data_IF_767311839043
#
_entry.id   IF_767311839043
#
_cell.length_a   1.000
_cell.length_b   1.000
_cell.length_c   1.000
_cell.angle_alpha   90.00
_cell.angle_beta   90.00
_cell.angle_gamma   90.00
#
_symmetry.space_group_name_H-M   'P 1'
#
loop_
_entity.id
_entity.type
_entity.pdbx_description
1 polymer ?
#
# COMPACT_ATOMS: atom_id res chain seq x y z
N UNK A 1 11.52 -12.68 -14.71
CA UNK A 1 10.86 -12.77 -13.25
C UNK A 1 11.88 -13.60 -12.15
N UNK A 2 13.05 -13.58 -12.03
CA UNK A 2 14.30 -13.80 -11.58
C UNK A 2 14.39 -12.82 -10.73
N UNK A 3 14.97 -11.65 -11.33
CA UNK A 3 15.48 -10.72 -10.39
C UNK A 3 14.53 -10.06 -8.79
N UNK A 4 13.62 -9.88 -8.83
CA UNK A 4 12.12 -9.88 -8.32
C UNK A 4 12.49 -10.43 -6.94
N UNK A 5 12.37 -11.53 -7.28
CA UNK A 5 12.58 -12.52 -6.94
C UNK A 5 13.78 -12.62 -5.28
N UNK A 6 15.18 -12.37 -5.92
CA UNK A 6 16.40 -11.78 -5.69
C UNK A 6 15.93 -10.84 -4.21
N UNK A 7 15.42 -9.65 -4.27
CA UNK A 7 14.73 -9.00 -3.80
C UNK A 7 13.94 -8.66 -2.49
N UNK A 8 13.39 -10.20 -3.01
CA UNK A 8 11.77 -10.21 -2.02
C UNK A 8 11.69 -11.55 -1.07
N UNK A 9 13.62 -12.45 -1.07
CA UNK A 9 13.53 -13.73 -0.84
C UNK A 9 13.49 -13.75 0.52
N UNK A 10 14.44 -12.61 1.22
CA UNK A 10 14.10 -12.60 2.78
C UNK A 10 12.72 -12.79 3.37
N UNK A 11 11.82 -11.64 2.79
CA UNK A 11 10.35 -11.43 3.50
C UNK A 11 9.52 -13.01 2.43
N UNK A 12 9.70 -13.87 2.00
CA UNK A 12 9.24 -14.60 1.68
C UNK A 12 8.00 -15.54 2.69
N UNK A 13 8.32 -15.60 3.59
CA UNK A 13 7.41 -16.83 4.62
C UNK A 13 5.94 -15.39 4.61
N UNK A 14 6.76 -13.79 4.68
CA UNK A 14 5.81 -13.01 5.33
C UNK A 14 4.83 -13.22 3.94
N UNK A 15 5.14 -12.95 2.53
CA UNK A 15 4.31 -12.75 1.50
C UNK A 15 3.49 -14.03 1.75
N UNK A 16 3.58 -15.45 1.97
CA UNK A 16 3.32 -16.73 2.06
C UNK A 16 2.23 -16.61 2.89
N UNK A 17 2.26 -16.21 4.15
CA UNK A 17 1.93 -15.55 5.46
C UNK A 17 0.33 -14.75 5.02
N UNK A 18 0.40 -13.51 3.96
CA UNK A 18 -0.85 -12.54 3.68
C UNK A 18 -1.23 -13.71 2.74
N UNK A 19 -0.79 -13.96 1.81
CA UNK A 19 -1.30 -14.95 0.84
C UNK A 19 -2.58 -15.92 1.07
N UNK A 20 -1.81 -16.85 2.60
CA UNK A 20 -2.84 -17.83 3.06
C UNK A 20 -4.05 -16.99 3.87
N UNK A 21 -3.60 -15.77 4.34
CA UNK A 21 -4.66 -15.25 5.04
C UNK A 21 -5.75 -14.34 4.33
N UNK A 22 -5.59 -13.89 2.95
CA UNK A 22 -6.25 -13.43 2.09
C UNK A 22 -6.89 -14.76 1.34
N UNK A 23 -6.81 -15.98 1.17
CA UNK A 23 -7.24 -17.37 0.82
C UNK A 23 -7.85 -17.84 1.98
N UNK A 24 -7.72 -17.98 3.22
CA UNK A 24 -8.85 -17.96 3.96
C UNK A 24 -9.89 -17.17 4.55
N UNK A 25 -10.00 -15.85 3.77
CA UNK A 25 -11.38 -14.57 3.56
C UNK A 25 -11.99 -14.55 2.23
N UNK A 26 -12.02 -15.55 1.43
CA UNK A 26 -12.17 -14.83 0.24
C UNK A 26 -13.15 -13.64 0.02
N UNK A 27 -14.18 -13.75 0.95
CA UNK A 27 -15.42 -12.74 0.66
C UNK A 27 -14.67 -11.33 1.54
N UNK A 28 -13.76 -11.18 2.11
CA UNK A 28 -12.97 -10.09 2.53
C UNK A 28 -12.07 -9.36 1.78
N UNK A 29 -12.78 -7.84 1.44
CA UNK A 29 -11.93 -7.00 0.67
C UNK A 29 -10.40 -6.71 1.55
N UNK A 30 -9.20 -6.75 1.13
CA UNK A 30 -8.29 -6.73 1.80
C UNK A 30 -7.61 -5.10 1.07
N UNK A 31 -7.25 -4.35 1.76
CA UNK A 31 -6.44 -2.83 1.37
C UNK A 31 -5.40 -2.81 1.59
N UNK A 32 -4.46 -2.83 0.63
CA UNK A 32 -2.98 -2.77 0.35
C UNK A 32 -2.58 -1.53 0.33
N UNK A 33 -1.76 -0.30 1.42
CA UNK A 33 -1.58 1.00 1.33
C UNK A 33 -0.05 1.21 0.99
N UNK A 34 0.24 1.37 -0.77
CA UNK A 34 2.13 1.64 -0.67
C UNK A 34 2.44 2.15 0.13
N UNK A 35 3.62 1.53 0.54
CA UNK A 35 4.94 2.39 1.58
C UNK A 35 4.90 4.01 1.22
N UNK A 36 3.99 4.62 2.74
CA UNK A 36 3.92 5.82 2.79
C UNK A 36 4.97 6.63 2.11
N UNK A 37 4.87 7.71 1.31
CA UNK A 37 5.88 9.09 1.23
C UNK A 37 6.55 9.85 2.47
N UNK A 38 7.49 10.20 1.98
CA UNK A 38 8.55 10.48 3.06
C UNK A 38 8.82 12.13 2.37
N UNK A 39 9.32 12.92 3.31
CA UNK A 39 9.99 14.14 2.78
C UNK A 39 11.10 14.21 2.15
N UNK A 40 12.03 13.03 2.55
CA UNK A 40 13.12 12.80 2.18
C UNK A 40 13.20 12.29 0.73
N UNK A 41 13.38 12.73 -0.51
CA UNK A 41 12.93 12.29 -2.16
C UNK A 41 13.74 10.95 -2.24
N UNK A 42 15.11 11.05 -1.62
CA UNK A 42 15.90 9.61 -1.92
C UNK A 42 15.21 8.15 -1.13
N UNK A 43 14.54 8.30 0.21
CA UNK A 43 13.98 7.23 0.69
C UNK A 43 12.68 6.92 -0.22
N UNK A 44 12.23 7.93 -0.63
CA UNK A 44 11.01 7.98 -1.70
C UNK A 44 10.79 7.13 -2.93
N UNK A 45 11.96 7.02 -3.50
CA UNK A 45 13.02 6.11 -4.79
C UNK A 45 12.74 4.57 -4.04
N UNK A 46 13.32 4.19 -3.05
CA UNK A 46 13.44 3.05 -2.39
C UNK A 46 12.21 2.63 -2.15
N UNK A 47 11.31 3.39 -1.35
CA UNK A 47 9.83 3.33 -1.11
C UNK A 47 8.90 3.16 -2.19
N UNK A 48 9.13 3.64 -3.34
CA UNK A 48 8.52 3.33 -4.85
C UNK A 48 8.90 1.92 -5.22
N UNK A 49 9.89 1.54 -5.27
CA UNK A 49 10.67 0.46 -5.65
C UNK A 49 10.15 -0.71 -4.91
N UNK A 50 10.07 -0.56 -3.13
CA UNK A 50 9.45 -2.12 -2.57
C UNK A 50 8.22 -2.01 -3.11
N UNK A 51 7.19 -0.46 -2.77
CA UNK A 51 5.74 -0.80 -3.25
C UNK A 51 5.60 -1.48 -4.83
N UNK A 52 5.95 -1.05 -5.65
CA UNK A 52 6.25 -2.02 -7.14
C UNK A 52 6.67 -3.46 -6.73
N UNK A 53 7.72 -3.49 -5.99
CA UNK A 53 7.56 -5.24 -5.41
C UNK A 53 6.77 -5.79 -5.30
N UNK A 54 6.59 -5.20 -3.94
CA UNK A 54 4.96 -5.65 -3.36
C UNK A 54 3.52 -6.19 -3.66
N UNK A 55 3.32 -4.33 -5.09
CA UNK A 55 2.28 -4.82 -5.64
C UNK A 55 2.50 -6.03 -6.97
N UNK A 56 2.96 -6.28 -7.32
CA UNK A 56 3.46 -7.23 -8.15
C UNK A 56 3.45 -8.59 -7.63
N UNK A 57 3.88 -8.78 -6.59
CA UNK A 57 3.46 -9.93 -5.57
C UNK A 57 2.12 -10.54 -5.56
N UNK A 58 1.34 -9.31 -5.09
CA UNK A 58 -0.22 -9.64 -4.28
C UNK A 58 -1.15 -9.21 -5.37
N UNK A 59 -0.49 -8.95 -6.32
CA UNK A 59 -1.83 -8.32 -7.73
C UNK A 59 -2.46 -8.98 -8.19
N UNK A 60 -1.86 -10.45 -8.37
CA UNK A 60 -2.29 -11.47 -9.08
C UNK A 60 -3.91 -12.26 -7.80
N UNK A 61 -4.24 -11.43 -7.10
CA UNK A 61 -5.39 -11.64 -5.83
C UNK A 61 -6.49 -10.62 -6.00
N UNK A 62 -8.01 -11.60 -6.69
CA UNK A 62 -9.05 -10.72 -6.39
C UNK A 62 -10.06 -9.87 -5.58
N UNK A 63 -9.44 -10.15 -4.69
CA UNK A 63 -10.09 -9.65 -3.44
C UNK A 63 -9.07 -8.32 -3.10
N UNK A 64 -7.62 -8.03 -3.33
CA UNK A 64 -7.15 -7.27 -2.79
C UNK A 64 -7.50 -5.54 -3.63
N UNK A 65 -7.41 -4.93 -2.90
CA UNK A 65 -7.25 -3.47 -3.60
C UNK A 65 -5.95 -2.66 -2.97
N UNK A 66 -4.89 -2.16 -4.18
CA UNK A 66 -4.20 -1.31 -3.90
C UNK A 66 -4.38 0.72 -3.76
N UNK A 67 -3.79 0.61 -2.61
CA UNK A 67 -4.16 2.42 -2.65
C UNK A 67 -2.62 3.06 -2.65
N UNK A 68 -2.40 3.47 -3.64
CA UNK A 68 -1.17 4.48 -3.78
C UNK A 68 -1.21 5.69 -2.80
N UNK A 69 -0.28 5.59 -1.82
CA UNK A 69 -0.59 6.30 -0.80
C UNK A 69 0.60 7.89 -1.30
N UNK A 70 1.69 7.34 -2.15
CA UNK A 70 2.00 8.86 -3.05
C UNK A 70 0.96 9.32 -3.34
N UNK A 71 0.01 8.87 -4.09
CA UNK A 71 -0.61 9.65 -4.77
C UNK A 71 -1.92 10.68 -3.44
N UNK A 72 -2.19 9.57 -2.65
CA UNK A 72 -2.99 10.31 -1.91
C UNK A 72 -2.58 11.55 -1.07
N UNK A 73 -0.95 11.27 -0.53
CA UNK A 73 -0.51 12.04 0.64
C UNK A 73 0.72 13.42 0.07
N UNK A 74 0.86 12.89 -0.89
CA UNK A 74 2.03 13.67 -2.22
C UNK A 74 3.43 13.46 -1.10
N UNK A 75 4.06 14.38 -1.49
CA UNK A 75 5.41 14.88 -0.71
C UNK A 75 5.09 16.44 0.30
N UNK A 76 4.23 16.94 0.38
CA UNK A 76 3.20 17.81 1.03
C UNK A 76 3.83 18.18 2.25
N UNK A 77 4.46 19.10 2.62
CA UNK A 77 5.42 18.97 4.14
C UNK A 77 4.16 19.18 5.57
N UNK A 78 3.11 19.89 4.85
CA UNK A 78 2.08 20.65 5.46
C UNK A 78 1.44 18.94 6.06
N UNK A 79 1.48 18.14 5.74
CA UNK A 79 1.10 16.73 6.40
C UNK A 79 1.33 15.91 7.45
N UNK A 80 2.87 16.25 6.92
CA UNK A 80 3.96 15.35 8.25
C UNK A 80 4.16 16.41 9.63
N UNK A 81 4.55 15.85 10.56
CA UNK A 81 5.26 16.15 11.67
C UNK A 81 6.63 16.22 11.51
N UNK A 82 6.96 15.23 11.05
CA UNK A 82 8.64 15.18 10.72
C UNK A 82 9.06 14.66 9.70
N UNK A 83 10.32 14.11 8.80
CA UNK A 83 10.81 13.53 7.69
C UNK A 83 9.18 12.21 7.40
N UNK A 84 8.99 11.22 8.05
CA UNK A 84 8.50 10.21 7.71
C UNK A 84 6.84 10.47 8.64
N UNK A 85 6.13 10.83 9.34
CA UNK A 85 5.52 10.45 10.61
C UNK A 85 4.24 11.44 9.81
N UNK A 86 2.79 11.16 9.88
CA UNK A 86 1.73 12.11 9.19
C UNK A 86 1.67 13.15 10.57
N UNK A 87 1.10 14.35 10.89
CA UNK A 87 0.41 14.80 11.39
C UNK A 87 -1.10 14.52 11.30
N UNK A 88 -2.07 15.09 12.34
CA UNK A 88 -3.30 15.17 12.10
C UNK A 88 -4.06 15.42 10.65
N UNK A 89 -4.03 16.49 10.22
CA UNK A 89 -4.07 16.85 8.77
C UNK A 89 -3.90 15.54 8.05
N UNK A 90 -2.52 14.94 7.96
CA UNK A 90 -1.90 14.39 7.03
C UNK A 90 -2.81 12.49 7.23
N UNK A 91 -2.95 12.60 8.61
CA UNK A 91 -4.22 10.80 8.80
C UNK A 91 -5.61 11.60 8.18
N UNK A 92 -6.00 12.88 8.29
CA UNK A 92 -7.29 13.04 8.10
C UNK A 92 -6.93 12.72 6.04
N UNK A 93 -6.38 12.97 5.55
CA UNK A 93 -6.34 13.10 4.27
C UNK A 93 -6.12 11.51 3.97
N UNK A 94 -5.33 10.58 4.68
CA UNK A 94 -5.39 9.60 4.45
C UNK A 94 -6.74 8.69 4.59
N UNK A 95 -7.20 8.90 5.39
CA UNK A 95 -8.63 8.28 5.96
C UNK A 95 -9.29 8.32 4.88
N UNK A 96 -9.46 9.63 4.09
CA UNK A 96 -10.56 10.11 3.05
C UNK A 96 -10.24 9.27 1.91
N UNK A 97 -9.29 9.27 1.78
CA UNK A 97 -8.30 8.45 0.41
C UNK A 97 -8.68 7.28 0.83
N UNK A 98 -9.01 6.23 1.75
CA UNK A 98 -9.45 4.90 2.27
C UNK A 98 -11.18 5.07 2.05
N UNK A 99 -11.59 5.93 2.47
CA UNK A 99 -12.65 5.45 2.54
C UNK A 99 -13.55 5.76 1.38
N UNK A 100 -12.84 7.07 0.09
CA UNK A 100 -12.98 6.68 -1.09
C UNK A 100 -12.86 5.65 -1.92
N UNK A 101 -12.04 4.88 -1.65
CA UNK A 101 -11.42 3.42 -2.22
C UNK A 101 -12.26 2.19 -1.58
N UNK A 102 -13.02 2.41 -0.45
CA UNK A 102 -13.65 1.10 0.08
C UNK A 102 -14.99 1.84 -0.62
N UNK A 103 -15.54 2.73 -0.86
CA UNK A 103 -16.75 3.20 -1.17
C UNK A 103 -16.73 2.77 -2.60
N UNK A 104 -15.87 3.31 -3.31
CA UNK A 104 -16.09 2.80 -4.80
C UNK A 104 -16.09 1.16 -5.34
N UNK A 105 -15.45 0.66 -4.46
CA UNK A 105 -15.11 -0.98 -4.65
C UNK A 105 -16.60 -1.30 -3.84
N UNK A 106 -17.20 -1.33 -3.27
CA UNK A 106 -18.66 -1.55 -2.61
C UNK A 106 -19.90 -1.58 -3.98
N UNK A 107 -19.71 -0.51 -4.74
CA UNK A 107 -20.84 -0.04 -5.37
C UNK A 107 -20.76 -0.77 -6.84
N UNK A 108 -19.19 -1.15 -6.99
CA UNK A 108 -19.19 -2.68 -7.81
C UNK A 108 -19.64 -4.26 -7.47
N UNK A 109 -19.60 -4.35 -6.55
CA UNK A 109 -20.58 -5.69 -6.30
C UNK A 109 -21.40 -5.95 -5.56
N UNK A 110 -22.90 -4.54 -6.18
CA UNK A 110 -24.05 -4.78 -5.52
C UNK A 110 -24.43 -4.38 -7.57
#
# INVERSE_FOLDING_TARGET
MTAIWLFSAPHRRSFQTLERCMRQYPATAFIFLSPFPDLNPGDNILRRFGGWLLHHRLSSRPNLYWVDSHQLLRTDSQLYVDASHLNPQGHRALSYGLAACVLRNTVLAM
#
